data_IF_860108582020
#
_entry.id   IF_860108582020
#
_cell.length_a   1.000
_cell.length_b   1.000
_cell.length_c   1.000
_cell.angle_alpha   90.00
_cell.angle_beta   90.00
_cell.angle_gamma   90.00
#
_symmetry.space_group_name_H-M   'P 1'
#
loop_
_entity.id
_entity.type
_entity.pdbx_description
1 polymer ?
#
# COMPACT_ATOMS: atom_id res chain seq x y z
N UNK A 1 38.92 -27.71 -43.62
CA UNK A 1 38.87 -27.56 -45.08
C UNK A 1 37.63 -26.77 -45.64
N UNK A 2 37.67 -25.77 -46.38
CA UNK A 2 36.54 -25.09 -47.10
C UNK A 2 36.31 -25.43 -48.20
N UNK A 3 34.64 -24.77 -48.28
CA UNK A 3 34.14 -24.17 -49.73
C UNK A 3 33.79 -23.16 -49.96
N UNK A 4 34.58 -22.16 -50.19
CA UNK A 4 34.14 -20.74 -50.65
C UNK A 4 33.06 -21.20 -51.88
N UNK A 5 32.10 -20.31 -52.33
CA UNK A 5 30.88 -20.49 -53.30
C UNK A 5 30.04 -18.69 -53.14
N UNK A 6 30.96 -17.44 -54.39
CA UNK A 6 30.47 -16.95 -54.43
C UNK A 6 30.26 -16.74 -56.17
N UNK A 7 29.46 -15.77 -57.17
CA UNK A 7 28.27 -15.63 -57.29
C UNK A 7 27.73 -15.37 -58.21
N UNK A 8 26.51 -14.94 -58.34
CA UNK A 8 25.45 -14.75 -59.62
C UNK A 8 24.26 -13.29 -59.82
N UNK A 9 24.48 -12.85 -60.63
CA UNK A 9 24.18 -11.55 -60.85
C UNK A 9 22.53 -11.33 -61.19
N UNK A 10 22.02 -10.39 -60.65
CA UNK A 10 21.15 -9.41 -60.45
C UNK A 10 19.92 -9.25 -61.77
N UNK A 11 18.91 -8.84 -61.44
CA UNK A 11 17.94 -8.48 -62.22
C UNK A 11 16.78 -7.22 -61.76
N UNK A 12 17.13 -5.89 -61.68
CA UNK A 12 16.42 -4.84 -62.03
C UNK A 12 15.07 -4.91 -62.04
N UNK A 13 14.03 -5.07 -61.42
CA UNK A 13 12.54 -4.24 -61.84
C UNK A 13 12.26 -3.24 -60.80
N UNK A 14 11.97 -2.07 -61.54
CA UNK A 14 11.50 -0.59 -61.56
C UNK A 14 10.47 -0.11 -60.59
N UNK A 15 10.70 0.60 -60.14
CA UNK A 15 9.36 1.22 -59.44
C UNK A 15 8.02 1.21 -59.04
N UNK A 16 7.43 1.56 -57.93
CA UNK A 16 6.77 2.74 -57.89
C UNK A 16 6.58 3.48 -56.02
N UNK A 17 5.94 5.11 -56.37
CA UNK A 17 6.56 5.57 -55.10
C UNK A 17 5.30 5.72 -54.53
N UNK A 18 5.83 4.71 -53.00
CA UNK A 18 4.86 5.10 -51.47
C UNK A 18 5.06 6.02 -51.13
N UNK A 19 4.22 7.24 -50.95
CA UNK A 19 3.77 8.40 -49.55
C UNK A 19 4.68 7.82 -48.45
N UNK A 20 5.62 9.36 -48.67
CA UNK A 20 5.98 9.33 -47.00
C UNK A 20 5.10 9.59 -46.14
N UNK A 21 4.59 9.19 -45.66
CA UNK A 21 3.88 9.47 -43.80
C UNK A 21 4.90 9.15 -43.15
N UNK A 22 5.44 10.21 -42.66
CA UNK A 22 6.25 10.64 -41.13
C UNK A 22 5.62 10.28 -39.98
N UNK A 23 6.27 9.00 -39.83
CA UNK A 23 6.38 8.49 -38.38
C UNK A 23 6.56 9.59 -37.27
N UNK A 24 5.29 9.97 -36.92
CA UNK A 24 5.23 10.87 -35.35
C UNK A 24 5.91 9.46 -34.71
N UNK A 25 6.88 9.71 -34.16
CA UNK A 25 7.74 9.02 -33.50
C UNK A 25 7.02 9.68 -31.89
N UNK A 26 5.62 9.35 -31.73
CA UNK A 26 5.34 9.50 -29.90
C UNK A 26 5.92 8.47 -29.52
N UNK A 27 7.26 8.52 -28.73
CA UNK A 27 7.56 7.94 -27.75
C UNK A 27 7.03 7.76 -26.78
N UNK A 28 5.90 6.26 -26.66
CA UNK A 28 5.53 5.53 -25.19
C UNK A 28 6.60 4.98 -24.98
N UNK A 29 7.08 6.17 -24.14
CA UNK A 29 7.93 5.47 -23.12
C UNK A 29 7.27 4.28 -22.25
N UNK A 30 8.04 2.89 -22.79
CA UNK A 30 7.93 1.93 -22.08
C UNK A 30 8.23 1.53 -20.60
N UNK A 31 7.03 2.00 -19.61
CA UNK A 31 7.15 1.90 -18.38
C UNK A 31 7.93 0.78 -17.56
N UNK A 32 9.47 1.12 -17.87
CA UNK A 32 10.14 0.06 -16.81
C UNK A 32 9.93 -0.09 -15.46
N UNK A 33 9.08 -1.02 -14.89
CA UNK A 33 8.78 -1.46 -13.86
C UNK A 33 10.31 -1.57 -12.86
N UNK A 34 10.67 -0.22 -12.84
CA UNK A 34 12.23 -0.45 -11.99
C UNK A 34 12.42 0.32 -11.52
N UNK A 35 12.97 1.02 -10.83
CA UNK A 35 13.93 1.90 -9.64
C UNK A 35 13.19 4.03 -9.43
N UNK A 36 12.41 3.94 -10.12
CA UNK A 36 11.96 5.17 -10.25
C UNK A 36 10.41 5.91 -8.83
N UNK A 37 10.65 4.87 -8.34
CA UNK A 37 9.71 4.36 -7.08
C UNK A 37 10.11 5.26 -5.85
N UNK A 38 11.34 6.34 -5.77
CA UNK A 38 12.11 6.83 -4.88
C UNK A 38 11.37 8.40 -4.38
N UNK A 39 11.28 8.99 -5.54
CA UNK A 39 10.35 10.74 -5.07
C UNK A 39 8.88 10.87 -4.92
N UNK A 40 7.87 9.57 -5.38
CA UNK A 40 6.52 9.94 -5.64
C UNK A 40 6.24 8.87 -4.29
N UNK A 41 7.26 7.82 -3.57
CA UNK A 41 7.26 7.44 -2.29
C UNK A 41 7.51 8.17 -1.18
N UNK A 42 8.62 8.86 -2.01
CA UNK A 42 9.25 10.24 -0.42
C UNK A 42 8.03 11.05 -0.27
N UNK A 43 7.26 11.88 -1.35
CA UNK A 43 6.30 12.45 -1.41
C UNK A 43 5.34 11.97 -0.45
N UNK A 44 4.46 10.36 -0.92
CA UNK A 44 3.80 10.00 -0.01
C UNK A 44 3.86 9.84 1.57
N UNK A 45 5.52 9.54 2.05
CA UNK A 45 5.48 9.38 3.04
C UNK A 45 6.03 10.60 4.03
N UNK A 46 6.50 12.26 3.30
CA UNK A 46 6.20 13.12 3.49
C UNK A 46 4.84 13.64 4.36
N UNK A 47 3.92 13.63 3.07
CA UNK A 47 2.52 14.16 3.40
C UNK A 47 1.75 13.22 4.52
N UNK A 48 2.21 12.07 4.44
CA UNK A 48 1.59 10.93 5.61
C UNK A 48 1.75 11.58 6.96
N UNK A 49 3.27 11.78 6.69
CA UNK A 49 3.82 12.64 8.07
C UNK A 49 3.19 13.49 8.97
N UNK A 50 3.71 14.74 8.06
CA UNK A 50 2.71 16.27 7.69
C UNK A 50 1.35 15.63 8.61
N UNK A 51 0.75 14.66 7.83
CA UNK A 51 -1.32 15.10 8.02
C UNK A 51 -1.29 13.84 9.49
N UNK A 52 -0.06 13.15 10.10
CA UNK A 52 -0.23 12.27 11.51
C UNK A 52 -0.18 13.94 12.40
N UNK A 53 1.46 14.09 11.83
CA UNK A 53 2.26 15.09 12.94
C UNK A 53 0.55 16.40 13.70
N UNK A 54 -0.29 16.81 12.21
CA UNK A 54 -0.88 17.63 12.03
C UNK A 54 -2.43 17.18 13.33
N UNK A 55 -2.83 15.96 12.93
CA UNK A 55 -3.95 15.71 13.30
C UNK A 55 -3.83 15.09 14.49
N UNK A 56 -1.86 14.64 15.64
CA UNK A 56 -1.92 14.35 16.45
C UNK A 56 -2.32 15.53 17.15
N UNK A 57 -1.17 16.63 16.90
CA UNK A 57 -1.31 17.98 17.29
C UNK A 57 -3.18 18.40 17.38
N UNK A 58 -3.93 18.11 16.85
CA UNK A 58 -4.83 18.51 17.23
C UNK A 58 -5.87 18.02 17.99
N UNK A 59 -5.13 16.51 18.05
CA UNK A 59 -5.96 15.82 19.06
C UNK A 59 -5.52 16.40 20.62
N UNK A 60 -4.42 16.01 20.47
CA UNK A 60 -3.80 16.46 21.85
C UNK A 60 -4.17 17.91 22.74
N UNK A 61 -3.95 19.13 22.02
CA UNK A 61 -5.15 20.58 22.51
C UNK A 61 -6.29 19.90 22.75
N UNK A 62 -7.16 19.00 21.96
CA UNK A 62 -8.41 18.48 22.09
C UNK A 62 -8.61 17.92 23.56
N UNK A 63 -7.37 17.52 24.09
CA UNK A 63 -7.60 16.39 24.98
C UNK A 63 -8.69 15.04 24.33
N UNK A 64 -8.28 14.74 23.49
CA UNK A 64 -9.31 13.53 22.85
C UNK A 64 -8.46 12.47 21.57
N UNK A 65 -8.98 11.46 21.55
CA UNK A 65 -8.14 10.29 20.84
C UNK A 65 -8.77 10.95 18.99
N UNK A 66 -7.98 10.57 18.42
CA UNK A 66 -7.99 10.90 17.11
C UNK A 66 -9.78 9.44 16.50
N UNK A 67 -10.27 10.22 15.76
CA UNK A 67 -11.57 9.24 15.08
C UNK A 67 -11.26 9.50 13.58
N UNK A 68 -11.33 8.46 13.05
CA UNK A 68 -11.43 8.57 11.35
C UNK A 68 -12.67 8.48 11.01
N UNK A 69 -12.89 9.89 10.74
CA UNK A 69 -14.32 10.27 10.06
C UNK A 69 -15.16 8.69 9.01
N UNK A 70 -13.58 8.54 7.81
CA UNK A 70 -14.06 7.84 6.80
C UNK A 70 -14.13 6.15 6.95
N UNK A 71 -14.24 5.60 8.71
CA UNK A 71 -13.88 4.70 9.27
C UNK A 71 -14.64 4.64 10.54
N UNK A 72 -15.85 4.92 11.08
CA UNK A 72 -16.47 5.89 12.27
C UNK A 72 -16.54 4.83 12.81
N UNK A 73 -15.48 4.07 14.07
CA UNK A 73 -15.67 2.80 14.77
C UNK A 73 -16.82 3.17 15.95
N UNK A 74 -17.26 4.34 15.89
CA UNK A 74 -18.10 4.96 17.36
C UNK A 74 -19.52 5.29 16.12
N UNK A 75 -19.75 5.58 14.97
CA UNK A 75 -21.33 5.92 14.78
C UNK A 75 -21.25 5.05 13.41
N UNK A 76 -20.46 4.59 12.85
CA UNK A 76 -20.82 3.41 11.96
C UNK A 76 -20.24 2.24 12.45
N UNK A 77 -20.59 1.50 13.48
CA UNK A 77 -19.85 0.27 14.07
C UNK A 77 -20.31 -0.84 13.29
N UNK A 78 -21.30 -0.73 12.89
CA UNK A 78 -21.97 -2.21 11.80
C UNK A 78 -21.11 -2.44 10.92
N UNK A 79 -20.76 -1.17 10.20
CA UNK A 79 -20.33 -0.76 8.96
C UNK A 79 -18.59 -1.19 9.15
N UNK A 80 -18.19 -1.24 10.11
CA UNK A 80 -17.04 -1.58 10.83
C UNK A 80 -16.97 -2.80 11.09
N UNK A 81 -17.48 -3.58 11.88
CA UNK A 81 -17.66 -4.84 12.80
C UNK A 81 -18.18 -5.90 11.57
N UNK A 82 -18.95 -5.66 10.20
CA UNK A 82 -18.96 -6.71 9.35
C UNK A 82 -19.18 -6.03 8.29
N UNK A 83 -18.84 -7.56 7.44
CA UNK A 83 -18.29 -7.30 5.90
C UNK A 83 -19.11 -6.66 5.26
N UNK A 84 -19.07 -5.38 4.33
CA UNK A 84 -20.22 -5.11 3.57
C UNK A 84 -21.44 -5.24 2.88
N UNK A 85 -21.11 -6.93 2.91
CA UNK A 85 -22.30 -7.68 1.99
C UNK A 85 -23.07 -8.82 2.58
N UNK A 86 -23.16 -8.44 4.50
CA UNK A 86 -23.15 -8.98 5.24
C UNK A 86 -24.53 -8.72 5.47
N UNK A 87 -25.63 -9.74 5.24
CA UNK A 87 -26.65 -10.02 5.41
C UNK A 87 -27.51 -10.17 6.96
N UNK A 88 -26.10 -10.58 7.70
CA UNK A 88 -26.66 -10.95 9.17
C UNK A 88 -25.47 -10.51 9.80
N UNK A 89 -25.13 -10.53 11.28
CA UNK A 89 -24.01 -10.35 12.03
C UNK A 89 -23.70 -11.73 12.34
N UNK A 90 -22.28 -11.68 12.02
CA UNK A 90 -21.52 -13.43 11.83
C UNK A 90 -20.91 -13.52 13.54
N UNK A 91 -20.84 -12.33 14.19
CA UNK A 91 -20.44 -12.65 15.64
C UNK A 91 -21.53 -11.85 16.57
N UNK A 92 -22.02 -12.85 17.84
CA UNK A 92 -22.20 -12.50 18.79
C UNK A 92 -22.01 -13.31 20.00
N UNK A 93 -21.62 -12.14 21.14
CA UNK A 93 -21.39 -10.98 21.42
C UNK A 93 -20.66 -10.59 20.70
N UNK A 94 -20.54 -9.10 20.06
CA UNK A 94 -19.44 -8.77 19.47
C UNK A 94 -19.03 -6.76 19.64
N UNK A 95 -18.28 -6.67 19.93
CA UNK A 95 -17.84 -4.84 19.83
C UNK A 95 -16.70 -4.07 19.17
N UNK A 96 -16.74 -3.34 19.16
CA UNK A 96 -15.18 -2.36 18.53
C UNK A 96 -14.45 -1.86 19.68
N UNK A 97 -13.64 -2.03 20.09
CA UNK A 97 -12.57 -1.43 21.11
C UNK A 97 -11.24 -1.21 20.89
N UNK A 98 -10.71 0.08 21.28
CA UNK A 98 -9.53 0.17 21.14
C UNK A 98 -8.49 -0.37 21.50
N UNK A 99 -7.09 -0.67 21.24
CA UNK A 99 -6.24 -1.44 21.98
C UNK A 99 -6.23 -0.94 23.51
N UNK A 100 -6.02 0.69 24.10
CA UNK A 100 -5.90 0.92 24.89
C UNK A 100 -7.03 0.51 25.88
N UNK A 101 -8.01 0.19 25.37
CA UNK A 101 -9.27 0.06 26.36
C UNK A 101 -9.26 -1.48 26.66
N UNK A 102 -8.25 -2.51 25.91
CA UNK A 102 -8.11 -3.80 26.35
C UNK A 102 -6.92 -4.35 26.82
N UNK A 103 -5.90 -3.43 26.45
CA UNK A 103 -4.15 -3.85 27.18
C UNK A 103 -3.84 -1.96 28.51
N UNK A 104 -3.56 -2.13 29.26
CA UNK A 104 -3.16 -1.41 30.04
C UNK A 104 -2.09 -0.60 29.52
N UNK A 105 -0.88 -1.02 29.33
CA UNK A 105 0.25 -0.98 28.64
C UNK A 105 0.31 -0.95 27.56
N UNK A 106 -0.51 -0.77 26.37
CA UNK A 106 -0.21 -1.15 25.14
C UNK A 106 1.14 -0.80 24.37
N UNK A 107 1.88 -1.70 23.79
CA UNK A 107 3.05 -1.57 22.86
C UNK A 107 3.07 -1.60 21.25
N UNK A 108 3.69 -0.95 20.52
CA UNK A 108 3.38 -1.15 19.06
C UNK A 108 4.51 -2.45 18.68
N UNK A 109 5.30 -2.95 19.21
CA UNK A 109 6.06 -3.44 19.23
C UNK A 109 6.33 -4.01 20.08
N UNK A 110 6.98 -5.18 20.98
CA UNK A 110 8.06 -5.53 21.74
C UNK A 110 9.10 -5.97 21.20
N UNK A 111 10.60 -5.63 20.90
CA UNK A 111 11.66 -5.83 20.52
C UNK A 111 11.81 -6.05 18.85
N UNK A 112 10.61 -5.47 18.72
CA UNK A 112 10.54 -5.51 17.13
C UNK A 112 9.37 -6.75 16.62
N UNK A 113 9.23 -6.48 15.19
CA UNK A 113 8.10 -7.42 14.40
C UNK A 113 8.91 -8.44 14.22
N UNK A 114 8.07 -9.78 14.57
CA UNK A 114 7.88 -11.00 14.14
C UNK A 114 6.97 -11.87 13.88
N UNK A 115 7.80 -13.19 13.19
CA UNK A 115 6.40 -13.71 12.87
C UNK A 115 5.66 -14.37 13.90
N UNK A 116 6.24 -14.66 15.46
CA UNK A 116 5.91 -14.92 16.13
C UNK A 116 4.78 -14.23 16.94
N UNK A 117 4.68 -13.08 16.62
CA UNK A 117 3.89 -11.78 17.13
C UNK A 117 2.67 -12.19 16.71
N UNK A 118 2.41 -12.97 15.48
CA UNK A 118 0.92 -13.58 14.47
C UNK A 118 0.01 -13.98 15.38
N UNK A 119 -1.11 -14.49 15.65
CA UNK A 119 -1.73 -15.54 16.13
C UNK A 119 -2.94 -15.25 15.02
N UNK A 120 -3.81 -16.09 14.49
CA UNK A 120 -4.54 -16.05 13.82
C UNK A 120 -5.81 -15.74 14.10
N UNK A 121 -6.70 -15.13 14.09
CA UNK A 121 -7.98 -14.78 14.58
C UNK A 121 -8.88 -15.94 13.64
N UNK A 122 -10.47 -15.79 13.83
CA UNK A 122 -11.90 -16.45 13.37
C UNK A 122 -12.12 -15.60 12.01
N UNK A 123 -11.33 -15.13 11.39
CA UNK A 123 -11.62 -14.37 10.03
C UNK A 123 -11.65 -14.58 8.89
N UNK A 124 -10.83 -16.11 9.33
CA UNK A 124 -10.30 -16.88 7.88
C UNK A 124 -9.24 -15.57 6.96
N UNK A 125 -8.46 -14.79 7.22
CA UNK A 125 -7.56 -14.26 6.68
C UNK A 125 -6.26 -14.44 6.97
N UNK A 126 -5.72 -15.74 7.15
CA UNK A 126 -4.66 -16.33 7.12
C UNK A 126 -3.69 -15.75 5.54
N UNK A 127 -4.24 -15.58 4.46
CA UNK A 127 -3.66 -15.35 2.90
C UNK A 127 -2.90 -13.87 4.00
N UNK A 128 -3.62 -12.72 4.41
CA UNK A 128 -3.64 -11.52 4.87
C UNK A 128 -2.10 -11.59 6.11
N UNK A 129 -2.86 -12.24 6.71
CA UNK A 129 -1.28 -12.18 8.44
C UNK A 129 -0.29 -12.82 7.59
N UNK A 130 -0.31 -14.09 6.90
CA UNK A 130 1.27 -14.33 6.14
C UNK A 130 1.61 -13.58 5.85
N UNK A 131 1.30 -12.44 5.12
CA UNK A 131 1.77 -11.54 4.57
C UNK A 131 2.30 -10.53 5.55
N UNK A 132 1.87 -9.85 6.68
CA UNK A 132 2.27 -9.63 7.92
C UNK A 132 3.15 -9.66 8.13
N UNK A 133 3.28 -11.36 8.34
CA UNK A 133 4.33 -11.88 9.29
C UNK A 133 5.45 -11.83 8.43
N UNK A 134 5.76 -12.19 6.66
CA UNK A 134 6.63 -11.62 6.22
C UNK A 134 7.35 -10.47 6.19
N UNK A 135 6.41 -9.36 6.38
CA UNK A 135 6.56 -8.13 6.31
C UNK A 135 7.53 -7.75 7.90
N UNK A 136 6.78 -8.28 9.14
CA UNK A 136 7.79 -8.57 10.27
C UNK A 136 9.32 -8.76 10.62
N UNK A 137 9.17 -10.01 9.94
CA UNK A 137 10.51 -10.52 10.01
C UNK A 137 11.54 -9.74 9.32
N UNK A 138 10.84 -9.18 8.16
CA UNK A 138 11.93 -8.37 7.28
C UNK A 138 12.22 -6.88 7.65
N UNK A 139 11.60 -6.43 9.00
CA UNK A 139 11.66 -5.33 9.17
C UNK A 139 11.38 -4.25 8.49
N UNK A 140 10.13 -4.50 7.29
CA UNK A 140 9.24 -3.60 6.54
C UNK A 140 8.34 -2.94 7.19
N UNK A 141 7.90 -3.08 8.28
CA UNK A 141 6.81 -2.83 9.16
C UNK A 141 7.08 -1.48 9.27
N UNK A 142 8.24 -0.88 9.78
CA UNK A 142 8.54 0.30 10.30
C UNK A 142 8.62 1.34 8.32
N UNK A 143 8.94 0.52 7.80
CA UNK A 143 9.04 1.43 6.20
C UNK A 143 7.29 1.16 5.69
N UNK A 144 6.41 0.87 6.08
CA UNK A 144 4.52 0.76 5.77
C UNK A 144 4.26 1.74 7.20
N UNK A 145 4.29 1.51 8.04
CA UNK A 145 3.90 2.59 8.89
C UNK A 145 5.15 3.22 9.09
N UNK A 146 4.69 4.91 8.95
CA UNK A 146 5.86 5.86 8.39
C UNK A 146 5.41 7.13 9.66
N UNK A 147 4.42 6.98 10.00
CA UNK A 147 4.29 8.53 11.35
C UNK A 147 3.36 7.21 12.20
N UNK A 148 3.51 7.56 13.80
CA UNK A 148 2.14 7.44 14.45
C UNK A 148 2.05 7.89 15.67
N UNK A 149 1.23 8.43 16.56
CA UNK A 149 0.99 8.78 17.96
C UNK A 149 0.23 8.10 18.59
N UNK A 150 0.76 6.78 19.45
CA UNK A 150 -0.23 5.94 20.00
C UNK A 150 -0.75 6.52 21.23
N UNK A 151 -0.59 7.74 21.80
CA UNK A 151 -0.89 8.48 22.48
C UNK A 151 -2.97 8.80 22.55
N UNK A 152 -2.63 8.81 20.92
CA UNK A 152 -4.26 9.50 20.64
C UNK A 152 -4.40 8.79 19.84
N UNK A 153 -4.05 7.66 19.45
CA UNK A 153 -4.51 6.24 18.94
C UNK A 153 -4.64 6.72 17.33
N UNK A 154 -3.17 7.39 16.37
CA UNK A 154 -3.38 7.71 14.92
C UNK A 154 -1.96 6.84 14.61
N UNK A 155 -1.93 6.34 13.63
CA UNK A 155 -1.22 5.63 12.62
C UNK A 155 -1.41 6.18 10.94
N UNK A 156 -0.61 6.19 10.49
CA UNK A 156 -0.29 7.07 9.36
C UNK A 156 0.92 5.44 8.60
N UNK A 157 0.09 5.01 7.23
CA UNK A 157 0.65 3.55 6.35
C UNK A 157 0.91 4.28 4.86
N UNK A 158 1.69 4.07 4.65
CA UNK A 158 2.02 3.38 3.02
C UNK A 158 1.53 2.77 2.33
N UNK A 159 0.59 2.60 1.31
CA UNK A 159 0.41 1.18 0.38
C UNK A 159 0.43 1.53 -0.91
N UNK A 160 0.99 0.17 -1.39
CA UNK A 160 1.08 0.43 -3.48
C UNK A 160 0.13 0.03 -3.77
N UNK A 161 -0.69 0.45 -5.04
CA UNK A 161 -1.54 -0.01 -5.77
C UNK A 161 -1.46 -0.15 -7.07
N UNK A 162 -1.34 -1.24 -7.48
CA UNK A 162 -1.37 -1.64 -8.96
C UNK A 162 -1.60 -0.84 -9.81
N UNK A 163 -2.70 0.36 -9.37
CA UNK A 163 -3.49 0.69 -10.83
C UNK A 163 -3.61 2.32 -10.47
N UNK A 164 -3.54 2.54 -9.04
CA UNK A 164 -3.42 4.20 -8.71
C UNK A 164 -2.13 4.47 -7.74
N UNK A 165 -0.89 4.50 -8.23
CA UNK A 165 0.30 4.72 -7.60
C UNK A 165 0.13 4.07 -5.93
N UNK A 166 0.95 5.26 -5.38
CA UNK A 166 1.04 4.87 -3.97
C UNK A 166 0.36 5.79 -3.19
N UNK A 167 -0.02 5.04 -2.08
CA UNK A 167 -1.35 6.13 -1.01
C UNK A 167 -0.80 5.79 0.19
N UNK A 168 -1.25 7.09 0.69
CA UNK A 168 -1.23 6.98 2.11
C UNK A 168 -2.61 6.92 2.99
N UNK A 169 -2.74 6.43 4.03
CA UNK A 169 -3.47 6.00 4.65
C UNK A 169 -3.43 6.33 6.16
N UNK A 170 -4.16 6.89 6.68
CA UNK A 170 -4.50 7.49 8.29
C UNK A 170 -5.27 7.37 8.89
N UNK A 171 -5.50 6.05 9.94
CA UNK A 171 -6.30 5.33 10.63
C UNK A 171 -5.87 5.36 12.14
N UNK A 172 -7.00 5.24 12.86
CA UNK A 172 -7.39 5.03 14.29
C UNK A 172 -5.98 4.14 15.18
#
# INVERSE_FOLDING_TARGET
>A
MPRFGMPRKNKDKRIRPGRHVGANDRQRKANTPGLLVTDELQRAIDRCKAKVEKLADECLKGNRKFRDIEFDIIEDRDRCLHALDAEKPKYSPADIRRVTDIFENPQFFVDGATASDISQGALGDCWFLSAIAVAGTRGLIEKICVARNEKVGIYGFIFYRYVKDISDVVRC
#
